data_IF_255373810646
#
_entry.id   IF_255373810646
#
_cell.length_a   1.000
_cell.length_b   1.000
_cell.length_c   1.000
_cell.angle_alpha   90.00
_cell.angle_beta   90.00
_cell.angle_gamma   90.00
#
_symmetry.space_group_name_H-M   'P 1'
#
loop_
_entity.id
_entity.type
_entity.pdbx_description
1 polymer ?
#
# COMPACT_ATOMS: atom_id res chain seq x y z
N UNK A 1 10.82 27.68 19.56
CA UNK A 1 10.27 27.45 17.87
C UNK A 1 9.04 26.94 18.41
N UNK A 2 7.65 27.27 17.92
CA UNK A 2 6.92 26.39 18.26
C UNK A 2 6.15 25.96 16.47
N UNK A 3 6.49 24.78 16.42
CA UNK A 3 5.34 23.80 15.21
C UNK A 3 4.62 22.86 15.84
N UNK A 4 3.05 23.49 16.03
CA UNK A 4 2.42 22.52 16.89
C UNK A 4 1.33 21.62 16.37
N UNK A 5 1.54 21.16 14.95
CA UNK A 5 0.77 20.92 14.27
C UNK A 5 1.20 19.69 13.33
N UNK A 6 2.29 19.41 13.51
CA UNK A 6 2.95 17.46 12.70
C UNK A 6 2.07 16.74 13.31
N UNK A 7 0.72 16.82 13.29
CA UNK A 7 0.28 15.34 13.39
C UNK A 7 -0.91 15.56 12.66
N UNK A 8 -1.25 16.38 11.54
CA UNK A 8 -2.19 16.44 11.01
C UNK A 8 -2.25 16.25 9.30
N UNK A 9 -3.40 15.15 8.89
CA UNK A 9 -2.77 14.71 7.52
C UNK A 9 -2.90 15.60 6.83
N UNK A 10 -2.43 15.56 5.21
CA UNK A 10 -2.22 16.83 4.36
C UNK A 10 -3.38 16.70 3.81
N UNK A 11 -4.10 15.72 3.53
CA UNK A 11 -5.45 15.58 2.39
C UNK A 11 -6.46 15.47 2.92
N UNK A 12 -6.74 15.01 4.49
CA UNK A 12 -7.93 15.38 5.09
C UNK A 12 -8.50 16.11 6.27
N UNK A 13 -6.88 16.54 6.45
CA UNK A 13 -6.82 17.50 8.03
C UNK A 13 -7.20 17.03 8.64
N UNK A 14 -7.64 15.86 9.03
CA UNK A 14 -7.91 15.17 10.46
C UNK A 14 -6.75 15.11 11.02
N UNK A 15 -6.33 14.84 12.69
CA UNK A 15 -5.20 14.54 13.46
C UNK A 15 -5.07 13.32 13.41
N UNK A 16 -3.88 12.46 13.30
CA UNK A 16 -3.59 11.29 13.40
C UNK A 16 -4.23 10.70 14.40
N UNK A 17 -5.04 9.47 14.50
CA UNK A 17 -5.60 8.98 15.65
C UNK A 17 -4.51 7.87 16.06
N UNK A 18 -4.01 7.07 14.72
CA UNK A 18 -3.12 5.79 14.80
C UNK A 18 -1.88 6.16 14.18
N UNK A 19 -1.33 4.77 14.56
CA UNK A 19 0.77 5.16 14.14
C UNK A 19 1.00 4.69 12.78
N UNK A 20 -0.42 4.37 11.98
CA UNK A 20 -0.42 4.12 10.72
C UNK A 20 -0.09 5.55 9.73
N UNK A 21 1.03 5.65 9.12
CA UNK A 21 0.97 7.33 8.68
C UNK A 21 2.02 6.63 7.68
N UNK A 22 1.79 7.41 6.68
CA UNK A 22 3.36 7.51 5.32
C UNK A 22 3.73 9.01 4.99
N UNK A 23 4.57 9.20 5.58
CA UNK A 23 5.32 10.48 4.67
C UNK A 23 5.99 10.38 3.38
N UNK A 24 6.03 11.46 2.60
CA UNK A 24 6.10 11.94 1.18
C UNK A 24 7.36 12.53 0.99
N UNK A 25 8.38 11.59 0.35
CA UNK A 25 9.70 11.59 -0.07
C UNK A 25 9.92 13.18 -0.56
N UNK A 26 9.41 13.72 -0.87
CA UNK A 26 9.26 14.91 -1.80
C UNK A 26 9.04 16.12 -0.83
N UNK A 27 7.63 16.03 -0.43
CA UNK A 27 7.21 17.43 0.53
C UNK A 27 7.02 16.70 1.73
N UNK A 28 7.52 15.96 2.21
CA UNK A 28 7.54 16.19 3.57
C UNK A 28 6.21 15.45 4.47
N UNK A 29 5.31 15.26 3.44
CA UNK A 29 3.57 15.74 4.00
C UNK A 29 3.43 14.43 4.62
N UNK A 30 3.03 14.18 5.82
CA UNK A 30 2.07 13.00 6.40
C UNK A 30 0.34 12.91 5.68
N UNK A 31 0.12 11.56 5.40
CA UNK A 31 -0.77 10.89 5.19
C UNK A 31 -0.91 9.81 6.07
N UNK A 32 -2.33 10.32 6.05
CA UNK A 32 -3.29 8.65 6.44
C UNK A 32 -3.70 7.11 5.66
N UNK A 33 -2.62 6.46 5.64
CA UNK A 33 -2.92 5.48 4.85
C UNK A 33 -4.13 5.32 3.77
N UNK A 34 -5.49 5.51 4.12
CA UNK A 34 -6.31 5.66 3.31
C UNK A 34 -6.40 6.58 2.46
N UNK A 35 -5.80 8.14 3.11
CA UNK A 35 -5.59 8.76 1.97
C UNK A 35 -4.12 8.69 0.97
N UNK A 36 -3.59 8.33 1.28
CA UNK A 36 -2.44 7.68 0.24
C UNK A 36 -2.65 6.73 -0.80
N UNK A 37 -3.82 6.29 -0.55
CA UNK A 37 -4.80 5.06 -1.71
C UNK A 37 -3.44 3.97 -1.44
N UNK A 38 -3.15 3.26 -0.34
CA UNK A 38 -2.46 2.55 0.01
C UNK A 38 -3.45 1.34 1.02
N UNK A 39 -3.81 -0.12 0.41
CA UNK A 39 -4.65 -0.27 1.61
C UNK A 39 -3.95 -0.96 2.89
N UNK A 40 -4.32 -0.98 3.71
CA UNK A 40 -3.59 -1.68 5.58
C UNK A 40 -2.66 -2.83 4.79
N UNK A 41 -3.37 -3.79 4.36
CA UNK A 41 -2.80 -5.07 3.75
C UNK A 41 -1.26 -4.87 2.85
N UNK A 42 -1.36 -3.89 1.67
CA UNK A 42 -0.08 -3.47 1.52
C UNK A 42 0.73 -2.46 2.35
N UNK A 43 0.70 -1.75 2.90
CA UNK A 43 1.10 -1.29 4.17
C UNK A 43 2.14 -1.88 4.95
N UNK A 44 1.37 -3.34 5.47
CA UNK A 44 2.27 -4.17 6.29
C UNK A 44 3.16 -4.95 5.20
N UNK A 45 2.99 -5.30 4.22
CA UNK A 45 3.69 -5.47 3.32
C UNK A 45 5.02 -5.15 2.66
N UNK A 46 4.69 -3.45 2.59
CA UNK A 46 5.62 -2.89 2.28
C UNK A 46 6.94 -2.74 3.20
N UNK A 47 8.31 -2.92 2.53
CA UNK A 47 9.86 -2.70 3.30
C UNK A 47 9.69 -1.42 4.05
N UNK A 48 10.44 -1.46 4.67
CA UNK A 48 10.83 -0.05 5.31
C UNK A 48 11.56 0.87 4.18
N UNK A 49 12.29 0.58 3.02
CA UNK A 49 12.96 1.52 2.20
C UNK A 49 12.26 1.72 0.92
N UNK A 50 10.48 0.90 0.81
CA UNK A 50 9.81 1.34 0.06
C UNK A 50 8.75 2.57 0.29
N UNK A 51 8.58 2.29 2.05
CA UNK A 51 7.84 3.47 2.92
C UNK A 51 8.61 4.84 2.71
N UNK A 52 10.45 4.71 3.44
CA UNK A 52 10.87 6.18 3.18
C UNK A 52 10.82 6.12 1.53
N UNK A 53 10.81 5.40 0.73
CA UNK A 53 10.56 6.24 -1.06
C UNK A 53 9.67 6.77 -1.42
N UNK A 54 8.39 6.19 -0.55
CA UNK A 54 6.87 6.59 -1.17
C UNK A 54 6.90 8.20 -1.53
N UNK A 55 6.07 7.80 -2.32
CA UNK A 55 5.66 9.47 -2.91
C UNK A 55 3.99 9.71 -2.99
N UNK A 56 3.56 10.92 -2.78
CA UNK A 56 2.38 11.19 -2.85
C UNK A 56 1.30 11.78 -3.48
N UNK A 57 0.75 11.56 -4.13
CA UNK A 57 -0.31 11.06 -5.45
C UNK A 57 -0.08 12.79 -6.29
N UNK A 58 0.04 13.75 -5.43
CA UNK A 58 0.53 14.62 -5.75
C UNK A 58 1.85 15.37 -6.81
N UNK A 59 2.65 14.50 -5.57
CA UNK A 59 4.59 14.48 -6.25
C UNK A 59 4.68 13.54 -7.41
N UNK A 60 3.56 13.09 -7.38
CA UNK A 60 3.64 11.91 -8.48
C UNK A 60 3.08 12.77 -9.75
N UNK A 61 2.12 13.28 -9.80
CA UNK A 61 1.58 13.91 -11.15
C UNK A 61 1.99 15.54 -11.39
N UNK A 62 2.98 16.00 -10.18
CA UNK A 62 3.66 16.85 -10.88
C UNK A 62 5.45 16.48 -11.40
N UNK A 63 5.47 15.76 -11.49
CA UNK A 63 6.93 15.22 -12.03
C UNK A 63 6.55 14.84 -13.53
N UNK A 64 6.13 16.10 -14.17
CA UNK A 64 6.26 16.31 -15.61
C UNK A 64 6.83 16.89 -16.29
N UNK A 65 8.34 17.45 -15.27
CA UNK A 65 9.17 18.26 -16.27
C UNK A 65 10.61 17.55 -15.59
N UNK A 66 11.08 16.45 -17.12
CA UNK A 66 12.40 15.98 -16.99
C UNK A 66 13.13 17.55 -16.77
N UNK A 67 13.83 17.44 -15.38
CA UNK A 67 14.64 18.00 -15.07
C UNK A 67 16.13 17.28 -16.38
N UNK A 68 16.55 17.51 -17.26
CA UNK A 68 17.95 17.46 -17.99
C UNK A 68 18.49 16.18 -17.39
N UNK A 69 17.47 14.77 -17.22
CA UNK A 69 18.17 13.36 -17.84
C UNK A 69 18.52 14.12 -19.22
N UNK A 70 19.61 14.24 -19.16
CA UNK A 70 20.92 14.01 -20.91
C UNK A 70 20.12 12.58 -21.32
N UNK A 71 19.41 12.65 -22.14
CA UNK A 71 18.95 11.65 -23.25
C UNK A 71 20.19 10.98 -23.57
N UNK A 72 20.57 9.83 -23.08
CA UNK A 72 21.24 8.74 -23.50
C UNK A 72 20.80 7.72 -24.11
N UNK A 73 20.68 8.68 -25.76
CA UNK A 73 19.82 8.46 -27.11
C UNK A 73 20.11 7.05 -26.86
N UNK A 74 19.72 5.72 -26.08
CA UNK A 74 19.73 4.56 -26.70
C UNK A 74 18.97 4.13 -27.43
N UNK A 75 19.55 4.92 -29.18
CA UNK A 75 18.75 3.75 -30.43
C UNK A 75 18.71 2.39 -30.31
N UNK A 76 17.38 1.84 -28.97
CA UNK A 76 16.87 0.36 -29.06
C UNK A 76 16.24 -0.11 -30.91
N UNK A 77 17.80 -0.69 -31.38
CA UNK A 77 17.63 -0.96 -32.40
C UNK A 77 17.04 -2.51 -32.25
N UNK A 78 15.36 -2.82 -31.98
CA UNK A 78 14.85 -3.65 -31.71
C UNK A 78 14.65 -3.66 -33.28
N UNK A 79 14.99 -4.73 -34.01
CA UNK A 79 14.28 -5.24 -35.38
C UNK A 79 12.92 -6.13 -34.38
N UNK A 80 11.65 -5.40 -34.82
CA UNK A 80 10.73 -5.89 -34.56
C UNK A 80 9.95 -6.49 -35.73
N UNK A 81 11.02 -7.84 -35.91
CA UNK A 81 10.63 -8.81 -37.11
C UNK A 81 10.16 -10.08 -36.28
N UNK A 82 8.46 -9.95 -36.39
CA UNK A 82 8.09 -11.04 -36.01
C UNK A 82 8.45 -11.75 -35.25
N UNK A 83 7.65 -12.17 -34.03
CA UNK A 83 7.50 -13.71 -33.51
C UNK A 83 6.71 -13.29 -32.65
N UNK A 84 5.14 -13.23 -33.11
CA UNK A 84 4.24 -13.67 -32.30
C UNK A 84 3.34 -14.48 -33.36
N UNK A 85 3.47 -15.06 -33.79
CA UNK A 85 2.78 -16.04 -34.64
C UNK A 85 3.31 -17.45 -34.01
N UNK A 86 2.25 -18.42 -33.53
CA UNK A 86 3.18 -19.32 -33.24
C UNK A 86 2.63 -19.35 -31.60
N UNK A 87 1.27 -19.90 -30.80
CA UNK A 87 1.06 -21.13 -30.43
C UNK A 87 -0.32 -20.43 -30.17
N UNK A 88 -1.43 -21.18 -31.06
CA UNK A 88 -2.63 -21.56 -30.62
C UNK A 88 -2.39 -23.01 -31.14
N UNK A 89 -2.23 -24.00 -30.00
CA UNK A 89 -2.18 -25.37 -29.84
C UNK A 89 -3.41 -25.58 -28.72
N UNK A 90 -4.61 -25.58 -28.76
CA UNK A 90 -5.78 -26.85 -28.84
C UNK A 90 -5.63 -27.37 -27.66
N UNK A 91 -7.32 -27.03 -27.00
CA UNK A 91 -8.11 -27.91 -26.37
C UNK A 91 -7.51 -28.81 -25.81
N UNK A 92 -6.99 -29.23 -24.42
CA UNK A 92 -7.35 -30.47 -23.42
C UNK A 92 -8.63 -30.08 -22.22
N UNK A 93 -9.90 -30.67 -22.34
CA UNK A 93 -11.01 -30.03 -21.80
C UNK A 93 -10.47 -31.23 -20.76
N UNK A 94 -10.25 -31.24 -19.33
CA UNK A 94 -9.75 -32.08 -18.08
C UNK A 94 -10.77 -31.21 -17.33
N UNK A 95 -12.27 -31.69 -17.69
CA UNK A 95 -13.12 -31.84 -16.84
C UNK A 95 -12.88 -32.14 -15.12
N UNK A 96 -12.69 -30.96 -13.90
CA UNK A 96 -12.22 -31.23 -12.36
C UNK A 96 -13.07 -30.74 -11.74
N UNK A 97 -14.48 -31.21 -12.11
CA UNK A 97 -15.46 -31.07 -10.92
C UNK A 97 -14.80 -30.83 -9.55
N UNK A 98 -14.06 -30.04 -8.61
CA UNK A 98 -13.86 -30.23 -7.34
C UNK A 98 -14.95 -29.08 -6.89
N UNK A 99 -16.13 -30.26 -6.14
CA UNK A 99 -17.10 -29.78 -5.11
C UNK A 99 -16.18 -29.48 -4.25
N UNK A 100 -15.99 -28.38 -4.11
CA UNK A 100 -15.77 -28.11 -2.12
C UNK A 100 -16.89 -27.59 -1.48
N UNK A 101 -17.56 -28.87 -1.30
CA UNK A 101 -18.44 -28.76 -0.13
C UNK A 101 -18.19 -27.73 1.24
N UNK A 102 -18.66 -27.06 1.32
CA UNK A 102 -19.21 -26.09 2.70
C UNK A 102 -18.71 -27.18 3.77
N UNK A 103 -17.86 -26.06 4.37
CA UNK A 103 -17.93 -26.23 5.71
C UNK A 103 -17.41 -25.12 6.40
N UNK A 104 -18.22 -24.50 6.85
CA UNK A 104 -18.15 -22.99 7.68
C UNK A 104 -17.76 -23.87 9.37
N UNK A 105 -16.36 -23.62 9.93
CA UNK A 105 -16.68 -23.47 11.35
C UNK A 105 -17.33 -22.06 11.93
N UNK A 106 -18.65 -22.17 12.77
CA UNK A 106 -18.97 -21.54 13.36
C UNK A 106 -18.30 -21.70 15.22
N UNK A 107 -17.64 -21.12 15.22
CA UNK A 107 -16.88 -20.67 16.55
C UNK A 107 -16.91 -19.27 16.96
N UNK A 108 -18.08 -19.32 17.59
CA UNK A 108 -18.08 -18.36 18.71
C UNK A 108 -17.35 -18.72 19.44
N UNK A 109 -16.21 -18.20 19.80
CA UNK A 109 -15.27 -17.45 21.13
C UNK A 109 -16.06 -16.54 22.17
N UNK A 110 -16.88 -16.28 22.48
CA UNK A 110 -17.10 -15.97 23.45
C UNK A 110 -15.94 -16.48 24.80
N UNK A 111 -15.28 -15.47 25.02
CA UNK A 111 -14.46 -15.46 26.34
C UNK A 111 -13.46 -14.81 26.34
N UNK A 112 -14.07 -13.77 27.38
CA UNK A 112 -14.00 -13.17 28.53
C UNK A 112 -12.73 -12.58 28.50
N UNK A 113 -12.21 -11.47 28.17
CA UNK A 113 -11.37 -10.53 29.10
C UNK A 113 -12.00 -9.59 29.95
N UNK A 114 -12.09 -10.19 31.48
CA UNK A 114 -12.18 -9.53 32.56
C UNK A 114 -11.04 -9.07 32.84
N UNK A 115 -11.02 -6.79 32.84
CA UNK A 115 -10.09 -6.20 33.14
C UNK A 115 -9.89 -6.23 34.47
N UNK A 116 -8.56 -6.62 35.02
CA UNK A 116 -8.19 -6.67 36.63
C UNK A 116 -8.60 -5.09 37.03
N UNK A 117 -8.90 -5.11 37.86
CA UNK A 117 -9.56 -3.71 38.42
C UNK A 117 -8.32 -3.33 39.58
N UNK A 118 -7.73 -2.38 39.04
CA UNK A 118 -6.48 -2.07 39.60
C UNK A 118 -6.86 -0.59 40.65
N UNK A 119 -7.14 -0.71 41.83
CA UNK A 119 -7.95 -0.04 42.61
C UNK A 119 -7.17 1.41 42.75
N UNK A 120 -7.73 2.44 43.61
CA UNK A 120 -6.57 3.48 44.18
C UNK A 120 -5.50 2.86 45.26
N UNK A 121 -4.41 3.03 44.74
CA UNK A 121 -3.45 3.44 45.78
C UNK A 121 -3.48 4.95 46.67
N UNK A 122 -3.51 4.55 48.22
CA UNK A 122 -3.91 5.75 49.08
C UNK A 122 -2.58 5.73 49.15
N UNK A 123 -2.33 7.56 49.61
CA UNK A 123 -1.85 8.11 50.23
C UNK A 123 -0.33 8.09 49.98
#
# INVERSE_FOLDING_TARGET
>A
MASKDNNICIRCKKAFTDRQILTCCICDGKYHIDCANVSSKRFYLMETERKSSWKCINCISTKQTPDNVTRRNYKVNVQIENSFESLCDEEDESDNMLEFTSASPKNESALNRSCPDIGPGNA
#
